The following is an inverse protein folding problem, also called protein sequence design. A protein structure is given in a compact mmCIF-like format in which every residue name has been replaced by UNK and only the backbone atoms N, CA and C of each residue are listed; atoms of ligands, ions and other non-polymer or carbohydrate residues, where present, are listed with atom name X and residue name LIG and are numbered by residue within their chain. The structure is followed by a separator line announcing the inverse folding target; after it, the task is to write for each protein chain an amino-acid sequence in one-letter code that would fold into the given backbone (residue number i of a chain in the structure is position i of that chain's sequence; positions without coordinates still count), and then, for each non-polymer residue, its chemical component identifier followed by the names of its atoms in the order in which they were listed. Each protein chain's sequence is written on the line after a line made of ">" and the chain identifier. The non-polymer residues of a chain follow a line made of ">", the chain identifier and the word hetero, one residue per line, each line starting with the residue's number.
data_IF_358583510307
#
_entry.id   IF_358583510307
#
_cell.length_a   1.000
_cell.length_b   1.000
_cell.length_c   1.000
_cell.angle_alpha   90.00
_cell.angle_beta   90.00
_cell.angle_gamma   90.00
#
_symmetry.space_group_name_H-M   'P 1'
#
loop_
_entity.id
_entity.type
_entity.pdbx_description
1 polymer ?
#
# COMPACT_ATOMS: atom_id res chain seq x y z
N UNK A 1 -21.69 1.04 6.56
CA UNK A 1 -20.10 0.77 5.45
C UNK A 1 -19.33 1.97 6.67
N UNK A 2 -17.97 1.49 6.61
CA UNK A 2 -17.17 3.10 7.97
C UNK A 2 -16.49 4.36 7.02
N UNK A 3 -16.50 3.80 5.57
CA UNK A 3 -16.42 5.13 4.87
C UNK A 3 -16.72 5.68 4.05
N UNK A 4 -18.18 5.61 4.42
CA UNK A 4 -19.53 5.98 3.78
C UNK A 4 -20.20 6.17 2.29
N UNK A 5 -20.09 6.45 1.52
CA UNK A 5 -20.73 6.62 -0.02
C UNK A 5 -19.36 7.50 -0.61
N UNK A 6 -18.33 6.90 -0.06
CA UNK A 6 -17.05 7.71 -0.72
C UNK A 6 -16.24 6.21 -1.19
N UNK A 7 -15.01 7.11 -2.45
CA UNK A 7 -14.35 5.90 -2.90
C UNK A 7 -13.08 6.61 -2.48
N UNK A 8 -12.22 5.83 -2.27
CA UNK A 8 -10.55 6.55 -2.49
C UNK A 8 -10.08 5.99 -3.66
N UNK A 9 -9.23 6.41 -4.93
CA UNK A 9 -8.38 6.27 -5.75
C UNK A 9 -7.15 6.40 -5.10
N UNK A 10 -6.47 5.28 -5.10
CA UNK A 10 -5.19 5.12 -5.55
C UNK A 10 -4.34 4.91 -6.22
N UNK A 11 -3.43 6.04 -6.88
CA UNK A 11 -2.50 5.60 -7.81
C UNK A 11 -0.96 5.61 -7.69
N UNK A 12 -0.23 4.71 -8.17
CA UNK A 12 0.87 4.58 -7.49
C UNK A 12 2.25 4.43 -8.95
N UNK A 13 2.58 5.37 -9.03
CA UNK A 13 3.70 5.66 -10.32
C UNK A 13 4.80 5.45 -9.98
N UNK A 14 5.40 4.10 -10.52
CA UNK A 14 6.88 3.78 -10.75
C UNK A 14 8.09 4.61 -11.20
N UNK A 15 8.79 5.37 -10.57
CA UNK A 15 9.41 6.84 -11.05
C UNK A 15 10.94 5.82 -11.78
N UNK A 16 11.42 5.06 -10.54
CA UNK A 16 12.50 3.63 -11.22
C UNK A 16 11.93 2.66 -10.43
N UNK A 17 12.28 1.67 -11.40
CA UNK A 17 12.04 0.50 -11.36
C UNK A 17 13.67 -0.56 -11.14
N UNK A 18 13.49 -1.73 -10.00
CA UNK A 18 14.80 -2.31 -9.92
C UNK A 18 14.18 -3.59 -9.17
N UNK A 19 13.45 -4.16 -9.29
CA UNK A 19 12.39 -5.59 -9.01
C UNK A 19 11.30 -5.03 -7.48
N UNK A 20 10.71 -5.64 -7.16
CA UNK A 20 9.87 -5.25 -6.05
C UNK A 20 9.09 -4.23 -6.21
N UNK A 21 8.66 -3.78 -7.34
CA UNK A 21 7.63 -2.36 -7.79
C UNK A 21 6.15 -2.81 -7.16
N UNK A 22 5.70 -4.21 -7.44
CA UNK A 22 4.31 -4.04 -7.32
C UNK A 22 4.23 -3.78 -5.39
N UNK A 23 4.89 -4.81 -4.77
CA UNK A 23 5.25 -4.97 -3.16
C UNK A 23 5.34 -3.53 -2.77
N UNK A 24 6.49 -3.28 -2.85
CA UNK A 24 6.53 -1.42 -2.97
C UNK A 24 5.44 -0.53 -2.66
N UNK A 25 4.82 -0.68 -4.29
CA UNK A 25 3.38 -0.23 -4.83
C UNK A 25 2.44 -0.39 -3.42
N UNK A 26 2.27 -1.42 -3.13
CA UNK A 26 0.71 -2.12 -2.44
C UNK A 26 1.48 -1.65 -0.55
N UNK A 27 2.68 -1.38 -0.07
CA UNK A 27 3.04 -1.25 1.14
C UNK A 27 3.22 0.65 0.88
N UNK A 28 3.51 1.41 0.16
CA UNK A 28 3.23 2.80 0.12
C UNK A 28 2.05 3.69 0.08
N UNK A 29 1.03 2.32 -0.96
CA UNK A 29 -0.38 2.88 -0.99
C UNK A 29 -1.00 2.76 -0.05
N UNK A 30 -0.55 1.92 1.41
CA UNK A 30 -1.54 1.52 2.34
C UNK A 30 -1.16 2.68 3.06
N UNK A 31 -0.04 3.57 3.23
CA UNK A 31 0.18 4.23 4.20
C UNK A 31 -0.59 6.02 3.07
N UNK A 32 -0.33 6.45 1.89
CA UNK A 32 -1.23 6.79 1.32
C UNK A 32 -2.78 6.80 1.75
N UNK A 33 -3.06 5.94 2.07
CA UNK A 33 -4.54 5.63 2.35
C UNK A 33 -4.81 5.39 3.40
N UNK A 34 -3.97 5.62 4.29
CA UNK A 34 -3.95 5.99 5.81
C UNK A 34 -4.12 7.95 6.00
N UNK A 35 -3.30 8.68 4.96
CA UNK A 35 -3.66 10.02 5.30
C UNK A 35 -4.63 10.47 4.55
N UNK A 36 -5.24 9.79 3.64
CA UNK A 36 -6.53 10.00 2.70
C UNK A 36 -7.32 9.92 3.64
N UNK A 37 -7.43 8.58 4.64
CA UNK A 37 -8.80 8.50 5.62
C UNK A 37 -8.66 9.92 6.86
N UNK A 38 -7.62 10.06 7.54
CA UNK A 38 -7.07 11.13 8.33
C UNK A 38 -7.43 12.46 7.83
N UNK A 39 -7.35 12.85 6.55
CA UNK A 39 -7.23 13.77 5.76
C UNK A 39 -9.06 13.87 5.51
N UNK A 40 -9.47 12.80 5.11
CA UNK A 40 -11.30 12.93 5.15
C UNK A 40 -11.58 13.09 6.12
N UNK A 41 -11.86 12.10 7.36
CA UNK A 41 -12.35 12.96 8.92
C UNK A 41 -11.68 14.31 9.05
N UNK A 42 -10.69 15.01 9.08
CA UNK A 42 -10.39 16.41 9.44
C UNK A 42 -11.48 17.06 8.51
N UNK A 43 -11.50 16.29 7.30
CA UNK A 43 -12.72 17.46 6.45
C UNK A 43 -14.09 17.52 6.66
N UNK A 44 -14.56 16.38 7.53
CA UNK A 44 -15.61 15.85 8.12
C UNK A 44 -16.47 14.66 6.99
N UNK A 45 -15.60 14.68 6.10
CA UNK A 45 -16.09 13.63 5.01
C UNK A 45 -16.34 12.12 4.98
N UNK A 46 -15.56 11.88 6.20
CA UNK A 46 -15.60 10.40 6.53
C UNK A 46 -16.28 11.02 8.25
N UNK A 47 -17.14 11.06 8.66
CA UNK A 47 -17.75 10.65 9.90
C UNK A 47 -16.49 10.32 11.06
N UNK A 48 -16.39 11.40 11.92
CA UNK A 48 -15.27 11.56 13.06
C UNK A 48 -15.73 10.46 13.70
N UNK A 49 -14.66 9.36 14.53
CA UNK A 49 -14.93 8.13 15.23
C UNK A 49 -15.18 6.53 14.33
N UNK A 50 -15.33 7.15 13.17
CA UNK A 50 -15.23 5.83 11.65
C UNK A 50 -14.00 5.66 12.13
N UNK A 51 -14.08 3.76 11.70
CA UNK A 51 -12.54 3.25 11.42
C UNK A 51 -12.75 2.61 10.01
N UNK A 52 -12.15 3.05 9.25
CA UNK A 52 -12.51 2.85 7.74
C UNK A 52 -11.36 1.71 7.60
N UNK A 53 -10.01 1.96 8.91
CA UNK A 53 -9.16 0.55 8.53
C UNK A 53 -9.22 -0.21 9.52
N UNK A 54 -9.50 -1.55 9.09
CA UNK A 54 -9.57 -2.29 10.60
C UNK A 54 -7.70 -3.29 10.95
N UNK A 55 -7.26 -2.99 9.68
CA UNK A 55 -5.76 -3.77 10.15
C UNK A 55 -4.32 -2.92 9.21
N UNK A 56 -3.54 -3.03 9.31
CA UNK A 56 -2.48 -2.77 7.95
C UNK A 56 -1.86 -3.50 7.37
N UNK A 57 -2.00 -3.35 6.07
CA UNK A 57 -1.56 -4.08 4.96
C UNK A 57 0.09 -3.71 4.40
N UNK A 58 1.37 -4.42 4.39
CA UNK A 58 2.17 -4.68 3.27
C UNK A 58 2.61 -5.71 2.56
N UNK A 59 3.53 -5.34 1.68
CA UNK A 59 4.12 -6.80 0.75
C UNK A 59 5.25 -6.63 0.25
N UNK A 60 5.39 -7.86 0.00
CA UNK A 60 7.35 -8.10 0.07
C UNK A 60 7.56 -8.89 -1.14
N UNK A 61 8.29 -9.34 -2.18
CA UNK A 61 8.86 -10.45 -3.22
C UNK A 61 9.56 -11.11 -2.03
N UNK A 62 9.71 -12.50 -2.60
CA UNK A 62 10.45 -13.44 -1.94
C UNK A 62 10.63 -14.64 -3.30
N UNK A 63 11.91 -15.29 -3.63
CA UNK A 63 11.82 -16.40 -4.33
C UNK A 63 12.56 -17.44 -3.65
N UNK A 64 13.46 -18.32 -4.89
CA UNK A 64 14.55 -19.32 -4.79
C UNK A 64 15.25 -18.50 -5.97
N UNK A 65 16.83 -18.07 -5.76
CA UNK A 65 17.78 -17.54 -7.33
C UNK A 65 19.16 -18.31 -6.56
N UNK A 66 19.75 -19.40 -7.87
CA UNK A 66 20.25 -20.27 -7.48
C UNK A 66 20.51 -21.41 -6.48
N UNK A 67 19.38 -21.67 -6.29
CA UNK A 67 18.90 -23.20 -4.79
C UNK A 67 18.96 -22.10 -3.68
N UNK A 68 19.03 -20.85 -3.44
CA UNK A 68 18.80 -19.93 -2.36
C UNK A 68 17.33 -19.44 -2.23
N UNK A 69 17.02 -19.76 -1.38
CA UNK A 69 15.89 -18.36 -0.65
C UNK A 69 16.18 -16.99 -0.59
N UNK A 70 15.90 -16.25 -1.43
CA UNK A 70 15.69 -14.76 -0.93
C UNK A 70 14.81 -13.98 -0.67
N UNK A 71 14.90 -12.85 0.30
CA UNK A 71 13.66 -11.92 0.12
C UNK A 71 14.06 -10.30 -0.39
N UNK A 72 13.02 -10.16 -0.84
CA UNK A 72 13.12 -8.39 -1.52
C UNK A 72 14.25 -8.50 -2.71
N UNK A 73 13.58 -9.38 -3.56
CA UNK A 73 14.30 -9.68 -5.41
C UNK A 73 14.65 -8.27 -5.94
N UNK A 74 15.53 -7.71 -6.15
CA UNK A 74 16.15 -7.06 -7.00
C UNK A 74 15.75 -7.22 -8.57
N UNK A 75 15.68 -7.13 -9.59
CA UNK A 75 15.60 -6.89 -10.90
C UNK A 75 16.32 -7.84 -11.29
N UNK A 76 17.71 -8.16 -11.45
CA UNK A 76 18.57 -9.35 -11.16
C UNK A 76 18.25 -10.66 -10.71
N UNK A 77 17.11 -10.17 -9.85
CA UNK A 77 17.23 -11.76 -9.05
C UNK A 77 15.54 -11.81 -9.16
N UNK A 78 14.89 -11.38 -9.84
CA UNK A 78 13.19 -11.42 -9.64
C UNK A 78 13.18 -12.03 -11.28
#
# INVERSE_FOLDING_TARGET
>A
KALGENTIVLDCDVLQADGGTRTAAITGAYVALADAVTWAQGKKIVKAGRKPLTDTVAAISVGIVDGTPLLDLCYEED
#
